data_IF_221000849217
#
_entry.id   IF_221000849217
#
_cell.length_a   1.000
_cell.length_b   1.000
_cell.length_c   1.000
_cell.angle_alpha   90.00
_cell.angle_beta   90.00
_cell.angle_gamma   90.00
#
_symmetry.space_group_name_H-M   'P 1'
#
loop_
_entity.id
_entity.type
_entity.pdbx_description
1 polymer ?
#
# COMPACT_ATOMS: atom_id res chain seq x y z
N UNK A 1 8.47 -17.35 -3.89
CA UNK A 1 9.11 -15.69 -3.20
C UNK A 1 7.76 -14.61 -3.34
N UNK A 2 7.50 -14.28 -4.63
CA UNK A 2 6.31 -13.28 -4.76
C UNK A 2 5.13 -13.69 -4.77
N UNK A 3 4.32 -15.19 -4.60
CA UNK A 3 3.11 -15.33 -4.39
C UNK A 3 2.88 -15.00 -2.70
N UNK A 4 4.04 -15.68 -1.79
CA UNK A 4 3.85 -15.86 -0.35
C UNK A 4 4.17 -14.20 0.07
N UNK A 5 5.16 -13.52 -0.57
CA UNK A 5 4.79 -12.08 -0.10
C UNK A 5 3.50 -11.09 -0.68
N UNK A 6 2.96 -11.42 -1.76
CA UNK A 6 1.32 -10.51 -2.03
C UNK A 6 0.35 -11.11 -0.87
N UNK A 7 0.22 -12.76 -0.33
CA UNK A 7 -0.47 -13.23 0.76
C UNK A 7 -0.31 -12.66 2.08
N UNK A 8 1.38 -12.68 2.60
CA UNK A 8 1.59 -11.90 3.67
C UNK A 8 0.98 -10.60 3.75
N UNK A 9 1.29 -9.59 2.71
CA UNK A 9 0.77 -8.34 2.46
C UNK A 9 -0.61 -8.37 2.80
N UNK A 10 -1.27 -9.08 1.68
CA UNK A 10 -2.81 -9.15 1.60
C UNK A 10 -3.47 -10.05 2.98
N UNK A 11 -2.62 -10.33 3.94
CA UNK A 11 -2.64 -10.83 5.21
C UNK A 11 -3.34 -9.09 6.26
N UNK A 12 -2.00 -9.06 5.73
CA UNK A 12 -1.98 -7.16 6.90
C UNK A 12 -2.68 -6.34 6.44
N UNK A 13 -3.04 -6.23 5.43
CA UNK A 13 -3.35 -4.98 4.58
C UNK A 13 -4.82 -5.07 3.79
N UNK A 14 -5.20 -6.36 3.60
CA UNK A 14 -6.19 -6.62 3.24
C UNK A 14 -6.22 -6.53 1.08
N UNK A 15 -5.50 -5.65 0.73
CA UNK A 15 -4.87 -5.68 -0.55
C UNK A 15 -3.68 -5.57 -1.22
N UNK A 16 -3.40 -5.66 -2.03
CA UNK A 16 -2.11 -5.03 -3.08
C UNK A 16 -2.41 -3.59 -3.86
N UNK A 17 -3.47 -3.29 -3.63
CA UNK A 17 -4.47 -2.57 -4.72
C UNK A 17 -4.16 -1.33 -4.41
N UNK A 18 -3.14 0.07 -4.94
CA UNK A 18 -2.84 1.18 -3.80
C UNK A 18 -4.69 2.08 -3.74
N UNK A 19 -5.30 1.95 -4.87
CA UNK A 19 -7.01 2.42 -4.25
C UNK A 19 -8.20 1.60 -3.66
N UNK A 20 -7.71 0.23 -3.08
CA UNK A 20 -8.09 -0.37 -1.93
C UNK A 20 -7.41 -0.11 -0.84
N UNK A 21 -6.13 0.45 -0.84
CA UNK A 21 -5.20 0.76 0.03
C UNK A 21 -5.39 1.77 0.88
N UNK A 22 -5.51 3.13 -0.16
CA UNK A 22 -5.69 4.59 0.04
C UNK A 22 -7.05 4.94 -0.24
N UNK A 23 -7.73 4.23 -0.58
CA UNK A 23 -9.48 4.60 -0.86
C UNK A 23 -9.83 5.57 -1.75
N UNK A 24 -8.74 6.07 -2.69
CA UNK A 24 -8.51 7.21 -3.46
C UNK A 24 -8.04 6.43 -4.68
N UNK A 25 -8.84 6.78 -6.39
CA UNK A 25 -8.26 6.38 -7.51
C UNK A 25 -7.05 7.61 -8.03
N UNK A 26 -6.24 7.45 -8.02
CA UNK A 26 -5.11 8.29 -8.22
C UNK A 26 -5.47 8.63 -10.24
N UNK A 27 -5.63 7.79 -10.70
CA UNK A 27 -6.05 7.91 -12.00
C UNK A 27 -7.07 8.87 -12.63
N UNK A 28 -7.23 9.38 -11.27
CA UNK A 28 -8.44 10.73 -12.10
C UNK A 28 -8.25 11.58 -10.95
N UNK A 29 -8.08 13.00 -11.51
CA UNK A 29 -7.47 14.34 -10.92
C UNK A 29 -8.17 14.67 -10.17
N UNK A 30 -9.56 14.70 -10.11
CA UNK A 30 -10.37 14.86 -8.85
C UNK A 30 -10.19 14.13 -7.20
N UNK A 31 -9.74 12.70 -7.83
CA UNK A 31 -9.48 11.89 -6.12
C UNK A 31 -8.12 12.57 -6.04
N UNK A 32 -7.28 12.58 -7.08
CA UNK A 32 -5.93 12.20 -6.80
C UNK A 32 -5.58 14.09 -5.84
N UNK A 33 -6.44 15.37 -6.20
CA UNK A 33 -6.17 16.25 -5.47
C UNK A 33 -7.11 16.06 -4.22
N UNK A 34 -8.38 15.35 -3.92
CA UNK A 34 -8.39 15.09 -2.49
C UNK A 34 -7.58 14.54 -1.58
N UNK A 35 -6.96 13.42 -2.17
CA UNK A 35 -6.23 12.37 -1.84
C UNK A 35 -4.73 12.91 -1.05
N UNK A 36 -4.32 14.50 -1.97
CA UNK A 36 -3.14 15.49 -1.64
C UNK A 36 -3.78 16.26 -0.46
N UNK A 37 -4.77 16.81 -0.15
CA UNK A 37 -5.80 17.59 1.00
C UNK A 37 -5.42 16.88 1.98
N UNK A 38 -5.99 15.78 2.27
CA UNK A 38 -6.31 14.77 2.80
C UNK A 38 -4.78 14.20 3.30
N UNK A 39 -3.31 14.46 2.61
CA UNK A 39 -2.03 13.76 3.20
C UNK A 39 -2.34 12.13 3.11
N UNK A 40 -3.18 11.29 2.75
CA UNK A 40 -3.60 9.91 2.40
C UNK A 40 -1.94 9.45 2.18
N UNK A 41 -1.27 9.51 1.00
CA UNK A 41 0.13 9.27 0.25
C UNK A 41 1.45 9.26 1.89
N UNK A 42 0.94 10.41 2.74
CA UNK A 42 1.67 10.67 3.80
C UNK A 42 1.98 9.97 5.03
N UNK A 43 0.31 9.88 5.18
CA UNK A 43 -0.06 9.07 6.27
C UNK A 43 -0.29 7.43 6.11
N UNK A 44 -0.11 7.15 5.08
CA UNK A 44 -0.60 5.86 4.29
C UNK A 44 0.59 5.18 3.81
N UNK A 45 1.19 5.44 2.89
CA UNK A 45 2.39 4.87 2.13
C UNK A 45 3.30 4.63 3.39
N UNK A 46 4.20 5.66 3.92
CA UNK A 46 4.99 5.33 4.70
C UNK A 46 5.18 3.32 5.56
N UNK A 47 3.93 3.75 5.66
CA UNK A 47 3.69 2.16 6.78
C UNK A 47 3.57 1.32 5.79
N UNK A 48 3.14 1.00 4.62
CA UNK A 48 2.78 0.44 3.84
C UNK A 48 3.69 -0.38 2.52
N UNK A 49 5.40 1.06 3.01
CA UNK A 49 6.62 0.45 2.29
C UNK A 49 7.33 -0.25 3.54
N UNK A 50 6.98 -0.07 4.28
CA UNK A 50 8.09 -0.36 5.44
C UNK A 50 7.63 -2.00 5.90
N UNK A 51 6.02 -1.87 5.54
CA UNK A 51 5.59 -3.29 6.15
C UNK A 51 6.00 -4.60 4.55
N UNK A 52 5.86 -3.93 3.37
CA UNK A 52 6.12 -4.86 2.49
C UNK A 52 8.20 -4.68 2.76
N UNK A 53 8.80 -4.05 3.13
CA UNK A 53 10.26 -4.23 3.21
C UNK A 53 11.18 -5.11 4.41
N UNK A 54 9.75 -5.14 5.55
CA UNK A 54 9.92 -5.98 6.22
C UNK A 54 9.11 -7.73 6.00
N UNK A 55 8.14 -7.60 5.48
CA UNK A 55 7.86 -8.64 4.81
C UNK A 55 8.76 -9.53 3.91
N UNK A 56 9.66 -8.72 3.11
CA UNK A 56 10.62 -9.61 1.81
C UNK A 56 11.92 -9.72 3.17
N UNK A 57 12.05 -9.03 3.29
CA UNK A 57 13.05 -9.28 4.81
C UNK A 57 12.93 -10.61 5.25
N UNK A 58 11.73 -10.99 5.43
CA UNK A 58 11.80 -12.77 6.28
C UNK A 58 11.82 -13.28 5.07
N UNK A 59 11.43 -12.96 3.77
CA UNK A 59 11.58 -14.26 2.97
C UNK A 59 13.15 -14.39 2.37
N UNK A 60 13.62 -13.27 2.41
CA UNK A 60 15.35 -13.50 1.77
C UNK A 60 16.53 -14.23 3.12
N UNK A 61 16.07 -14.27 4.16
CA UNK A 61 16.59 -14.97 5.29
C UNK A 61 16.83 -16.58 5.16
#
# INVERSE_FOLDING_TARGET
MSQEFIHRFEEKHGSIICRKLTGYDIRRPEELEKAREKKVFEKNCPGLVKDAAEIVKLLIK
#
